data_IF_910990696072
#
_entry.id   IF_910990696072
#
_cell.length_a   1.000
_cell.length_b   1.000
_cell.length_c   1.000
_cell.angle_alpha   90.00
_cell.angle_beta   90.00
_cell.angle_gamma   90.00
#
_symmetry.space_group_name_H-M   'P 1'
#
loop_
_entity.id
_entity.type
_entity.pdbx_description
1 polymer ?
#
# COMPACT_ATOMS: atom_id res chain seq x y z
N UNK A 1 -9.47 -11.87 -12.13
CA UNK A 1 -10.04 -11.67 -11.07
C UNK A 1 -9.78 -12.91 -10.23
N UNK A 2 -9.46 -12.68 -8.92
CA UNK A 2 -9.18 -13.98 -8.14
C UNK A 2 -10.48 -14.36 -7.54
N UNK A 3 -10.80 -15.55 -7.12
CA UNK A 3 -11.96 -16.13 -7.02
C UNK A 3 -11.73 -16.52 -5.00
N UNK A 4 -12.76 -16.67 -4.50
CA UNK A 4 -12.92 -17.18 -3.05
C UNK A 4 -12.21 -18.45 -3.29
N UNK A 5 -11.36 -19.13 -2.16
CA UNK A 5 -11.06 -20.50 -2.05
C UNK A 5 -9.53 -20.82 -3.28
N UNK A 6 -9.20 -19.75 -4.04
CA UNK A 6 -8.06 -19.98 -4.87
C UNK A 6 -6.85 -19.63 -4.14
N UNK A 7 -5.88 -20.40 -4.52
CA UNK A 7 -4.52 -20.33 -3.53
C UNK A 7 -3.44 -19.70 -4.40
N UNK A 8 -2.78 -19.08 -3.34
CA UNK A 8 -1.24 -17.87 -4.51
C UNK A 8 0.06 -18.88 -3.86
N UNK A 9 0.46 -19.45 -4.48
CA UNK A 9 1.90 -20.25 -4.54
C UNK A 9 1.21 -21.42 -3.29
N UNK A 10 0.54 -21.44 -3.31
CA UNK A 10 0.12 -22.81 -2.78
C UNK A 10 -0.24 -22.41 -0.86
N UNK A 11 -0.20 -21.37 -0.78
CA UNK A 11 0.03 -20.80 0.98
C UNK A 11 -1.19 -20.00 0.91
N UNK A 12 -1.12 -18.90 0.25
CA UNK A 12 -2.63 -17.72 0.52
C UNK A 12 -3.72 -18.18 -0.18
N UNK A 13 -4.65 -18.34 0.89
CA UNK A 13 -6.30 -18.70 0.17
C UNK A 13 -6.88 -17.55 0.36
N UNK A 14 -7.13 -17.04 -1.01
CA UNK A 14 -8.38 -15.77 -1.02
C UNK A 14 -9.20 -16.32 -0.06
N UNK A 15 -9.92 -15.18 0.60
CA UNK A 15 -11.33 -15.20 1.31
C UNK A 15 -12.39 -14.53 0.76
N UNK A 16 -11.86 -13.17 0.21
CA UNK A 16 -12.81 -12.47 -0.26
C UNK A 16 -12.07 -11.30 -1.08
N UNK A 17 -12.75 -10.29 -1.55
CA UNK A 17 -12.42 -8.50 -2.55
C UNK A 17 -12.52 -7.52 -0.86
N UNK A 18 -11.43 -7.06 -0.46
CA UNK A 18 -11.78 -5.77 0.49
C UNK A 18 -11.57 -4.75 -0.13
N UNK A 19 -11.06 -4.31 -1.07
CA UNK A 19 -10.56 -3.14 -1.90
C UNK A 19 -10.06 -3.38 -3.46
N UNK A 20 -10.42 -2.11 -4.18
CA UNK A 20 -9.85 -2.14 -5.54
C UNK A 20 -9.66 -0.30 -6.12
N UNK A 21 -8.64 -0.18 -6.21
CA UNK A 21 -7.60 0.54 -6.84
C UNK A 21 -7.67 0.36 -8.16
N UNK A 22 -6.85 2.02 -8.53
CA UNK A 22 -6.41 1.82 -9.92
C UNK A 22 -6.07 0.52 -10.71
N UNK A 23 -5.02 0.08 -10.30
CA UNK A 23 -3.82 -0.76 -10.72
C UNK A 23 -3.86 -2.08 -10.24
N UNK A 24 -4.64 -1.84 -9.17
CA UNK A 24 -4.28 -3.31 -8.12
C UNK A 24 -6.06 -3.59 -7.49
N UNK A 25 -6.38 -4.89 -7.04
CA UNK A 25 -7.48 -5.30 -6.31
C UNK A 25 -6.54 -5.65 -4.89
N UNK A 26 -7.20 -5.39 -3.46
CA UNK A 26 -6.71 -6.12 -2.53
C UNK A 26 -7.70 -6.86 -1.94
N UNK A 27 -7.10 -8.26 -1.55
CA UNK A 27 -8.03 -9.30 -1.01
C UNK A 27 -7.47 -9.15 0.51
N UNK A 28 -8.62 -9.87 1.03
CA UNK A 28 -8.26 -11.02 2.48
C UNK A 28 -8.18 -12.40 2.07
N UNK A 29 -6.78 -12.84 2.61
CA UNK A 29 -6.22 -14.07 2.04
C UNK A 29 -5.66 -14.64 3.78
N UNK A 30 -6.10 -16.00 3.70
CA UNK A 30 -5.42 -16.77 5.04
C UNK A 30 -4.37 -17.19 4.47
N UNK A 31 -3.07 -16.46 5.45
CA UNK A 31 -1.73 -17.59 5.43
C UNK A 31 -1.79 -18.65 6.53
N UNK A 32 -1.62 -19.99 5.30
CA UNK A 32 -1.50 -21.25 6.16
C UNK A 32 -0.43 -21.74 6.31
N UNK A 33 0.72 -21.28 6.12
CA UNK A 33 2.16 -20.96 6.63
C UNK A 33 2.25 -20.56 8.21
N UNK A 34 1.82 -19.51 8.26
CA UNK A 34 1.83 -19.10 9.64
C UNK A 34 0.25 -18.75 10.15
N UNK A 35 -0.61 -19.63 9.47
CA UNK A 35 -2.22 -19.43 10.47
C UNK A 35 -2.16 -18.09 10.78
N UNK A 36 -1.93 -17.14 9.56
CA UNK A 36 -2.97 -15.75 10.15
C UNK A 36 -3.84 -15.04 8.83
N UNK A 37 -4.42 -14.12 8.80
CA UNK A 37 -5.08 -13.36 7.77
C UNK A 37 -4.24 -12.25 7.37
N UNK A 38 -4.01 -12.08 6.17
CA UNK A 38 -3.03 -11.23 5.64
C UNK A 38 -3.96 -10.16 4.64
N UNK A 39 -3.85 -9.05 4.29
CA UNK A 39 -4.10 -8.39 2.77
C UNK A 39 -2.93 -8.61 1.80
N UNK A 40 -3.73 -8.83 0.66
CA UNK A 40 -2.78 -8.82 -0.76
C UNK A 40 -3.42 -8.42 -1.30
N UNK A 41 -2.36 -7.56 -2.11
CA UNK A 41 -2.57 -6.26 -3.20
C UNK A 41 -2.32 -7.20 -4.29
N UNK A 42 -3.30 -7.16 -5.47
CA UNK A 42 -2.81 -7.63 -6.83
C UNK A 42 -3.34 -7.26 -7.35
N UNK A 43 -1.75 -7.36 -8.80
CA UNK A 43 -1.93 -6.52 -10.20
C UNK A 43 -3.23 -6.91 -10.80
N UNK A 44 -3.66 -5.85 -11.60
CA UNK A 44 -5.22 -6.20 -12.42
C UNK A 44 -4.37 -6.68 -13.31
N UNK A 45 -4.82 -7.16 -14.46
CA UNK A 45 -4.47 -8.53 -14.79
C UNK A 45 -3.98 -7.72 -16.10
N UNK A 46 -5.00 -6.82 -16.69
CA UNK A 46 -4.65 -5.51 -17.39
C UNK A 46 -3.10 -5.20 -17.75
N UNK A 47 -2.64 -4.43 -16.39
CA UNK A 47 -1.22 -4.00 -16.16
C UNK A 47 -0.41 -5.22 -16.04
N UNK A 48 -0.44 -6.41 -15.90
CA UNK A 48 0.60 -7.82 -15.85
C UNK A 48 1.20 -7.86 -17.61
N UNK A 49 0.83 -7.19 -18.41
CA UNK A 49 2.01 -7.20 -19.85
C UNK A 49 3.08 -6.27 -19.71
N UNK A 50 2.71 -4.85 -18.66
CA UNK A 50 3.41 -3.78 -19.00
C UNK A 50 4.43 -4.09 -18.09
N UNK A 51 5.37 -4.58 -18.17
CA UNK A 51 7.18 -4.20 -17.57
C UNK A 51 7.01 -2.74 -16.93
N UNK A 52 6.84 -1.64 -17.32
CA UNK A 52 6.86 -0.45 -16.20
C UNK A 52 5.98 -0.60 -15.03
N UNK A 53 4.23 -1.14 -15.15
CA UNK A 53 3.48 -1.04 -14.59
C UNK A 53 4.00 -2.37 -13.64
N UNK A 54 4.99 -3.30 -13.60
CA UNK A 54 5.15 -4.48 -12.77
C UNK A 54 6.95 -4.08 -11.69
N UNK A 55 7.32 -3.33 -12.73
CA UNK A 55 8.51 -2.51 -11.80
C UNK A 55 8.21 -1.52 -10.87
N UNK A 56 7.30 -0.75 -11.50
CA UNK A 56 6.83 0.35 -10.01
C UNK A 56 5.98 -0.75 -8.85
N UNK A 57 5.01 -1.59 -9.23
CA UNK A 57 4.39 -2.28 -8.11
C UNK A 57 5.61 -3.22 -7.10
N UNK A 58 6.18 -3.21 -7.97
CA UNK A 58 7.93 -4.36 -6.75
C UNK A 58 8.73 -3.44 -6.38
N UNK A 59 8.76 -2.56 -6.54
CA UNK A 59 9.70 -0.99 -5.95
C UNK A 59 8.80 -0.67 -5.28
N UNK A 60 7.48 -0.44 -5.57
CA UNK A 60 6.61 -0.03 -3.89
C UNK A 60 6.88 -1.03 -3.15
N UNK A 61 6.33 -2.35 -3.14
CA UNK A 61 6.86 -2.94 -2.16
C UNK A 61 7.79 -3.19 -1.92
N UNK A 62 9.27 -3.04 -2.80
CA UNK A 62 10.42 -3.00 -1.88
C UNK A 62 10.09 -2.29 -0.49
N UNK A 63 10.19 -0.89 -0.98
CA UNK A 63 10.70 0.51 -0.38
C UNK A 63 9.77 0.00 0.58
N UNK A 64 8.89 -0.49 0.98
CA UNK A 64 7.67 -0.77 2.10
C UNK A 64 8.30 -2.04 3.01
N UNK A 65 9.00 -3.13 2.31
CA UNK A 65 9.46 -4.16 3.01
C UNK A 65 10.37 -4.40 4.19
N UNK A 66 11.25 -2.97 4.42
CA UNK A 66 12.16 -3.13 5.28
C UNK A 66 11.18 -1.59 6.38
N UNK A 67 10.07 -1.63 6.18
CA UNK A 67 9.26 -0.38 7.22
C UNK A 67 8.80 -1.30 8.47
N UNK A 68 9.46 -1.64 9.87
CA UNK A 68 8.32 -2.01 10.51
C UNK A 68 8.20 -0.93 11.72
N UNK A 69 6.78 -0.07 11.96
CA UNK A 69 6.33 0.81 12.39
C UNK A 69 4.69 0.35 12.84
N UNK A 70 4.69 0.90 14.10
CA UNK A 70 2.96 0.57 14.39
C UNK A 70 2.18 1.59 13.57
N UNK A 71 2.37 2.95 12.46
CA UNK A 71 1.62 3.73 12.22
C UNK A 71 2.49 3.53 10.52
N UNK A 72 2.61 2.29 10.26
CA UNK A 72 3.09 1.70 8.89
C UNK A 72 2.56 0.33 8.72
N UNK A 73 1.69 0.23 7.46
CA UNK A 73 0.90 -1.11 7.17
C UNK A 73 2.52 -1.72 6.43
N UNK A 74 3.01 -2.97 7.39
CA UNK A 74 3.79 -4.14 7.25
C UNK A 74 3.81 -4.65 5.99
N UNK A 75 4.60 -4.47 5.06
CA UNK A 75 5.08 -5.46 3.98
C UNK A 75 5.55 -7.18 4.44
N UNK A 76 4.85 -8.15 3.91
CA UNK A 76 5.29 -9.38 4.53
C UNK A 76 5.90 -10.09 3.65
N UNK A 77 5.44 -10.23 2.00
CA UNK A 77 6.18 -10.74 0.93
C UNK A 77 5.86 -10.20 -0.54
N UNK A 78 6.48 -10.44 -1.77
CA UNK A 78 6.16 -9.64 -2.68
C UNK A 78 6.38 -11.05 -3.79
N UNK A 79 5.21 -11.46 -4.03
CA UNK A 79 5.38 -12.65 -4.77
C UNK A 79 4.83 -12.53 -6.00
N UNK A 80 5.44 -13.15 -7.37
CA UNK A 80 5.27 -13.34 -8.66
C UNK A 80 5.08 -15.22 -8.72
N UNK A 81 3.76 -15.23 -9.47
CA UNK A 81 3.16 -16.74 -9.33
C UNK A 81 2.86 -16.62 -10.68
N UNK A 82 3.30 -17.55 -11.26
CA UNK A 82 2.29 -17.66 -12.55
C UNK A 82 2.56 -16.34 -13.55
N UNK A 83 2.54 -15.52 -13.76
CA UNK A 83 2.06 -13.83 -13.82
C UNK A 83 1.77 -13.32 -13.02
N UNK A 84 0.42 -13.39 -12.00
CA UNK A 84 0.47 -12.58 -10.83
C UNK A 84 1.42 -12.44 -9.92
N UNK A 85 1.02 -11.24 -9.75
CA UNK A 85 2.11 -10.22 -9.07
C UNK A 85 1.20 -9.90 -7.98
N UNK A 86 1.85 -10.14 -7.00
CA UNK A 86 1.27 -9.59 -5.53
C UNK A 86 1.71 -8.79 -4.73
N UNK A 87 1.72 -8.37 -3.47
CA UNK A 87 2.43 -7.83 -2.20
C UNK A 87 1.69 -8.43 -1.37
N UNK A 88 2.19 -9.26 -0.30
CA UNK A 88 1.00 -9.86 0.85
C UNK A 88 1.78 -8.37 1.91
N UNK A 89 1.17 -8.01 2.38
CA UNK A 89 1.10 -7.21 3.92
C UNK A 89 0.17 -7.62 4.75
N UNK A 90 0.33 -6.67 6.15
CA UNK A 90 -0.61 -6.74 7.04
C UNK A 90 -2.47 -6.66 7.00
N UNK A 91 -3.08 -7.05 7.19
CA UNK A 91 -4.87 -6.79 6.88
C UNK A 91 -4.96 -5.75 8.42
N UNK A 92 -4.97 -4.64 8.62
CA UNK A 92 -5.81 -3.74 9.08
C UNK A 92 -6.96 -3.95 8.96
N UNK A 93 -8.20 -4.15 10.25
CA UNK A 93 -9.24 -4.40 10.32
C UNK A 93 -9.44 -2.89 10.76
N UNK A 94 -10.42 -1.96 9.21
CA UNK A 94 -10.56 -0.63 9.72
C UNK A 94 -11.22 0.15 8.16
N UNK A 95 -11.08 1.26 8.35
CA UNK A 95 -11.15 1.81 6.74
C UNK A 95 -10.56 3.01 6.22
N UNK A 96 -10.45 3.17 5.26
CA UNK A 96 -9.59 4.52 4.87
C UNK A 96 -10.17 5.92 5.59
N UNK A 97 -9.14 6.97 5.75
CA UNK A 97 -9.24 8.11 6.36
C UNK A 97 -10.59 8.84 5.44
N UNK A 98 -10.12 8.74 4.58
CA UNK A 98 -11.34 9.36 3.53
C UNK A 98 -12.71 8.66 3.65
N UNK A 99 -13.12 7.12 3.71
CA UNK A 99 -14.26 6.80 3.96
C UNK A 99 -15.02 7.39 5.67
N UNK A 100 -13.79 7.36 6.36
CA UNK A 100 -14.38 8.13 7.58
C UNK A 100 -14.76 9.22 7.69
N UNK A 101 -13.69 10.07 6.97
CA UNK A 101 -14.43 11.45 6.98
C UNK A 101 -16.12 11.49 6.02
N UNK A 102 -15.79 10.79 5.40
CA UNK A 102 -17.32 10.99 4.48
C UNK A 102 -18.64 10.33 5.15
N UNK A 103 -17.70 9.39 6.57
CA UNK A 103 -18.82 8.81 7.33
C UNK A 103 -19.24 9.40 8.61
N UNK A 104 -18.59 11.12 9.28
CA UNK A 104 -18.79 11.13 10.33
C UNK A 104 -18.25 12.84 10.65
N UNK A 105 -18.09 13.52 8.62
CA UNK A 105 -18.07 14.75 8.39
C UNK A 105 -16.65 15.16 9.10
N UNK A 106 -16.69 16.48 8.91
CA UNK A 106 -15.28 17.27 9.85
C UNK A 106 -15.12 16.82 11.23
N UNK A 107 -13.48 16.53 10.88
CA UNK A 107 -13.02 15.89 12.15
C UNK A 107 -13.07 16.87 13.63
N UNK A 108 -13.18 16.77 14.47
CA UNK A 108 -12.65 18.00 15.76
C UNK A 108 -11.43 17.87 15.98
N UNK A 109 -10.92 18.95 16.97
CA UNK A 109 -9.42 19.23 16.72
C UNK A 109 -8.75 17.97 17.21
N UNK A 110 -9.30 17.23 18.76
CA UNK A 110 -8.50 16.06 19.34
C UNK A 110 -7.99 15.35 18.25
N UNK A 111 -8.69 14.64 17.62
CA UNK A 111 -9.08 13.98 17.16
C UNK A 111 -8.27 14.49 15.62
N UNK A 112 -8.10 15.07 14.95
CA UNK A 112 -7.22 15.64 13.88
C UNK A 112 -5.71 15.95 14.62
N UNK A 113 -5.77 16.24 15.20
CA UNK A 113 -4.42 16.38 16.36
C UNK A 113 -3.38 14.86 16.52
N UNK A 114 -4.24 14.02 17.03
CA UNK A 114 -4.03 12.80 17.42
C UNK A 114 -3.79 12.24 15.98
N UNK A 115 -4.38 11.92 14.96
CA UNK A 115 -4.25 11.23 13.74
C UNK A 115 -3.47 11.80 12.96
N UNK A 116 -2.94 13.22 12.83
CA UNK A 116 -1.95 13.82 12.48
C UNK A 116 -0.28 13.75 13.23
N UNK A 117 -0.36 13.16 14.48
CA UNK A 117 0.55 12.63 15.50
C UNK A 117 0.90 11.45 14.46
N UNK A 118 -0.07 10.53 15.01
CA UNK A 118 0.27 9.27 14.31
C UNK A 118 0.75 8.99 12.81
N UNK A 119 0.22 9.84 11.78
CA UNK A 119 0.78 10.11 10.58
C UNK A 119 1.88 10.46 10.65
N UNK A 120 2.70 11.59 11.12
CA UNK A 120 3.91 12.25 11.36
C UNK A 120 5.05 10.90 11.73
N UNK A 121 4.06 10.21 12.91
CA UNK A 121 5.16 9.35 13.34
C UNK A 121 5.79 7.81 12.44
N UNK A 122 4.77 8.10 11.78
CA UNK A 122 4.72 7.06 10.65
C UNK A 122 6.07 7.48 9.62
N UNK A 123 5.41 8.74 8.96
CA UNK A 123 6.49 9.03 8.15
C UNK A 123 7.59 9.74 8.50
N UNK A 124 8.07 9.62 9.86
CA UNK A 124 9.18 9.83 10.26
C UNK A 124 10.16 8.98 10.34
N UNK A 125 9.55 7.78 10.69
CA UNK A 125 9.88 5.95 10.66
C UNK A 125 10.80 5.69 9.19
N UNK A 126 9.91 6.13 8.16
CA UNK A 126 10.41 6.11 7.01
C UNK A 126 11.02 7.08 6.88
N UNK A 127 11.40 8.41 7.07
CA UNK A 127 12.22 9.31 6.37
C UNK A 127 13.74 8.85 6.58
N UNK A 128 13.88 8.10 8.19
CA UNK A 128 14.86 7.56 8.79
C UNK A 128 15.34 6.53 8.32
N UNK A 129 14.71 5.74 7.26
CA UNK A 129 15.27 4.46 6.78
C UNK A 129 15.32 5.38 5.15
N UNK A 130 15.59 7.18 4.79
CA UNK A 130 15.56 7.14 3.58
C UNK A 130 14.49 6.56 2.44
N UNK A 131 13.22 6.97 2.92
CA UNK A 131 11.89 6.41 2.06
C UNK A 131 11.06 7.88 2.17
N UNK A 132 10.71 8.05 1.27
CA UNK A 132 9.96 9.67 0.98
C UNK A 132 8.49 8.85 0.29
N UNK A 133 7.09 9.12 1.15
CA UNK A 133 5.99 8.34 0.45
C UNK A 133 5.30 9.00 -0.67
N UNK A 134 5.48 9.93 -1.18
CA UNK A 134 5.13 10.76 -2.21
C UNK A 134 4.06 10.91 -2.69
N UNK A 135 2.92 10.34 -1.79
CA UNK A 135 1.37 10.13 -2.54
C UNK A 135 0.55 10.10 -0.99
N UNK A 136 1.13 10.94 0.19
CA UNK A 136 0.29 11.24 1.11
C UNK A 136 -1.21 11.55 0.78
N UNK A 137 -2.15 10.73 1.41
CA UNK A 137 -3.64 11.35 1.22
C UNK A 137 -4.50 10.35 2.19
N UNK A 138 -5.55 10.97 2.47
CA UNK A 138 -6.57 10.43 2.81
C UNK A 138 -7.24 8.84 2.51
N UNK A 139 -6.57 8.52 1.28
CA UNK A 139 -7.50 6.97 0.72
C UNK A 139 -6.07 6.15 1.12
N UNK A 140 -4.76 6.59 1.31
CA UNK A 140 -3.75 6.06 1.91
C UNK A 140 -3.38 5.89 3.19
N UNK A 141 -4.15 6.37 3.85
CA UNK A 141 -4.17 6.53 5.40
C UNK A 141 -5.54 5.54 6.08
N UNK A 142 -5.07 4.44 6.78
CA UNK A 142 -6.31 3.16 7.11
C UNK A 142 -6.57 4.03 8.74
N UNK A 143 -7.66 4.27 8.63
CA UNK A 143 -8.09 3.98 10.66
C UNK A 143 -8.82 2.91 10.80
N UNK A 144 -7.33 2.13 11.93
CA UNK A 144 -8.26 1.22 12.41
C UNK A 144 -9.64 0.91 13.78
N UNK A 145 -9.75 -0.41 13.39
CA UNK A 145 -11.09 -0.08 14.80
C UNK A 145 -10.66 0.11 16.11
N UNK A 146 -9.69 0.09 16.13
CA UNK A 146 -9.31 0.93 17.56
C UNK A 146 -8.61 2.33 17.70
N UNK A 147 -8.82 3.10 16.67
CA UNK A 147 -8.70 4.17 16.42
C UNK A 147 -6.62 4.71 15.89
N UNK A 148 -6.53 3.39 15.64
CA UNK A 148 -5.08 3.86 15.42
C UNK A 148 -4.88 3.79 13.89
N UNK A 149 -3.97 4.88 13.55
CA UNK A 149 -3.94 5.17 12.30
C UNK A 149 -2.40 4.31 11.74
N UNK A 150 -3.10 3.92 10.50
CA UNK A 150 -1.53 3.39 9.51
C UNK A 150 -1.61 3.72 8.29
N UNK A 151 0.10 4.64 8.30
CA UNK A 151 0.31 4.86 6.35
C UNK A 151 0.56 3.41 5.44
N UNK A 152 -0.30 3.59 4.66
CA UNK A 152 0.25 2.23 3.43
C UNK A 152 0.25 3.06 2.57
N UNK A 153 0.70 1.84 0.88
CA UNK A 153 0.77 2.58 -0.70
C UNK A 153 1.86 3.84 -0.36
N UNK A 154 3.51 3.01 -0.28
CA UNK A 154 4.18 4.15 -0.32
C UNK A 154 4.86 4.48 -1.68
N UNK A 155 3.87 4.98 -1.93
CA UNK A 155 3.84 5.26 -3.48
C UNK A 155 5.03 5.62 -4.11
N UNK A 156 5.73 5.11 -5.64
CA UNK A 156 6.84 5.36 -5.80
C UNK A 156 6.35 6.24 -7.51
N UNK A 157 5.32 6.34 -7.60
CA UNK A 157 4.41 7.10 -9.02
C UNK A 157 5.21 8.23 -9.63
N UNK A 158 6.12 9.01 -9.06
CA UNK A 158 6.54 9.88 -9.29
C UNK A 158 8.32 10.16 -9.38
N UNK A 159 8.74 8.77 -9.56
CA UNK A 159 10.29 8.63 -10.56
C UNK A 159 10.20 8.35 -11.73
N UNK A 160 9.54 8.46 -12.53
CA UNK A 160 9.75 8.82 -13.55
C UNK A 160 9.74 10.71 -14.52
N UNK A 161 9.41 10.86 -13.74
CA UNK A 161 8.96 12.76 -14.80
C UNK A 161 10.59 13.43 -13.79
N UNK A 162 11.63 12.90 -13.36
CA UNK A 162 12.73 13.96 -13.14
C UNK A 162 13.75 13.76 -14.54
N UNK A 163 13.55 12.91 -15.32
CA UNK A 163 14.73 12.55 -15.89
C UNK A 163 14.41 13.97 -17.41
N UNK A 164 13.58 15.15 -17.41
CA UNK A 164 13.71 15.47 -18.52
C UNK A 164 13.71 17.01 -18.55
N UNK A 165 15.26 17.70 -17.70
CA UNK A 165 15.00 18.62 -17.26
C UNK A 165 16.57 19.21 -17.40
N UNK A 166 17.52 18.45 -18.30
CA UNK A 166 19.28 19.16 -18.69
C UNK A 166 19.22 18.18 -19.57
N UNK A 167 19.01 19.04 -20.78
CA UNK A 167 19.51 18.87 -22.45
C UNK A 167 19.15 20.63 -22.96
N UNK A 168 19.26 21.59 -22.62
CA UNK A 168 18.74 22.67 -23.63
C UNK A 168 19.63 23.78 -23.36
N UNK A 169 20.25 24.58 -23.08
CA UNK A 169 21.05 25.73 -23.11
C UNK A 169 22.87 25.55 -22.66
N UNK A 170 23.64 25.25 -23.95
CA UNK A 170 24.85 25.79 -24.26
C UNK A 170 24.76 26.03 -25.84
N UNK A 171 24.77 27.19 -26.25
CA UNK A 171 24.64 27.55 -27.48
C UNK A 171 24.47 29.07 -28.04
N UNK A 172 26.11 29.62 -28.45
CA UNK A 172 26.28 31.02 -28.47
C UNK A 172 26.60 31.67 -27.48
#
# INVERSE_FOLDING_TARGET
MLKEGMFIQERYEIIGRIGSGGMADVYKAKDHTLNRFVAVKVLKPEFRKDKGFITKFRVEAQSAAGLAHPNIVNVYDVVDDEGIYCIVMELVEGITLKQYIEQNGRLNMETAINFSIQIASGLEAAHENHIIHRDIKPQNIIVSKNGNIKVTDFGIAKAASSNTLTSGAMGS
#
